data_IF_853496263310
#
_entry.id   IF_853496263310
#
_cell.length_a   1.000
_cell.length_b   1.000
_cell.length_c   1.000
_cell.angle_alpha   90.00
_cell.angle_beta   90.00
_cell.angle_gamma   90.00
#
_symmetry.space_group_name_H-M   'P 1'
#
loop_
_entity.id
_entity.type
_entity.pdbx_description
1 polymer ?
#
# COMPACT_ATOMS: atom_id res chain seq x y z
N UNK A 1 -11.03 -0.47 19.50
CA UNK A 1 -11.37 1.24 19.40
C UNK A 1 -11.08 1.41 20.89
N UNK A 2 -10.89 2.92 21.40
CA UNK A 2 -10.28 3.07 22.54
C UNK A 2 -11.25 3.98 22.55
N UNK A 3 -11.48 5.06 23.43
CA UNK A 3 -11.86 6.34 24.28
C UNK A 3 -10.81 6.98 25.08
N UNK A 4 -9.74 8.02 24.72
CA UNK A 4 -8.71 8.90 25.50
C UNK A 4 -10.08 9.59 26.67
N UNK A 5 -10.16 9.44 27.96
CA UNK A 5 -10.75 9.84 29.19
C UNK A 5 -11.24 11.23 29.42
N UNK A 6 -10.24 12.18 28.98
CA UNK A 6 -9.97 13.47 29.04
C UNK A 6 -10.88 14.15 28.03
N UNK A 7 -10.33 14.10 26.82
CA UNK A 7 -10.76 14.89 25.46
C UNK A 7 -12.13 14.04 24.88
N UNK A 8 -12.42 12.78 25.23
CA UNK A 8 -13.25 11.45 24.71
C UNK A 8 -12.71 11.17 22.93
N UNK A 9 -11.98 11.35 22.69
CA UNK A 9 -11.16 11.23 21.13
C UNK A 9 -10.84 10.19 21.17
N UNK A 10 -11.74 9.44 19.71
CA UNK A 10 -11.79 7.94 19.69
C UNK A 10 -10.56 7.64 18.68
N UNK A 11 -10.21 6.42 19.31
CA UNK A 11 -8.66 6.12 18.91
C UNK A 11 -8.87 4.36 18.74
N UNK A 12 -7.99 4.18 17.82
CA UNK A 12 -7.40 2.49 17.82
C UNK A 12 -6.69 2.17 18.19
N UNK A 13 -6.60 1.31 19.35
CA UNK A 13 -5.01 0.30 19.84
C UNK A 13 -4.69 -0.60 19.06
N UNK A 14 -3.66 -0.96 18.70
CA UNK A 14 -3.11 -1.82 18.00
C UNK A 14 -2.25 -2.49 19.20
N UNK A 15 -2.31 -3.86 19.73
CA UNK A 15 -1.48 -4.43 20.99
C UNK A 15 -0.77 -5.49 20.48
N UNK A 16 0.19 -5.93 21.54
CA UNK A 16 1.35 -6.72 20.50
C UNK A 16 1.77 -6.87 22.06
N UNK A 17 2.21 -8.10 22.14
CA UNK A 17 2.35 -9.01 23.09
C UNK A 17 3.94 -9.08 23.13
N UNK A 18 4.71 -9.09 24.41
CA UNK A 18 6.05 -8.47 24.84
C UNK A 18 6.84 -10.17 23.98
N UNK A 19 6.07 -11.43 24.30
CA UNK A 19 6.18 -12.89 24.13
C UNK A 19 6.50 -13.04 22.58
N UNK A 20 5.89 -12.42 22.12
CA UNK A 20 5.79 -12.10 20.37
C UNK A 20 7.15 -11.47 19.92
N UNK A 21 7.74 -10.57 20.94
CA UNK A 21 8.60 -9.24 20.46
C UNK A 21 10.17 -9.91 21.00
N UNK A 22 10.35 -11.42 21.23
CA UNK A 22 11.12 -11.49 22.11
C UNK A 22 12.52 -11.84 21.00
N UNK A 23 11.90 -11.97 19.51
CA UNK A 23 13.14 -12.24 18.56
C UNK A 23 13.64 -10.84 18.26
N UNK A 24 14.39 -10.65 18.63
CA UNK A 24 15.26 -9.56 18.29
C UNK A 24 15.07 -9.00 16.79
N UNK A 25 14.98 -9.50 16.09
CA UNK A 25 13.72 -8.92 14.48
C UNK A 25 12.83 -8.38 14.37
N UNK A 26 11.91 -8.99 15.28
CA UNK A 26 10.54 -8.34 15.18
C UNK A 26 10.77 -7.28 16.22
N UNK A 27 11.81 -7.42 17.37
CA UNK A 27 11.42 -5.72 18.19
C UNK A 27 12.35 -4.82 17.18
N UNK A 28 12.85 -5.06 16.67
CA UNK A 28 13.93 -4.03 15.43
C UNK A 28 12.85 -3.59 14.40
N UNK A 29 11.88 -4.33 13.88
CA UNK A 29 11.21 -3.91 13.08
C UNK A 29 10.07 -3.24 13.93
N UNK A 30 9.20 -3.75 14.97
CA UNK A 30 8.45 -2.92 15.28
C UNK A 30 8.67 -1.34 15.97
N UNK A 31 10.32 -0.96 16.15
CA UNK A 31 10.82 -0.11 16.97
C UNK A 31 10.79 0.94 15.61
N UNK A 32 11.26 0.32 14.48
CA UNK A 32 11.27 1.18 13.00
C UNK A 32 9.88 1.63 12.59
N UNK A 33 8.99 0.37 12.81
CA UNK A 33 7.65 1.36 12.14
C UNK A 33 7.34 2.04 13.20
N UNK A 34 7.53 1.84 14.94
CA UNK A 34 7.24 3.37 15.27
C UNK A 34 7.78 4.39 14.52
N UNK A 35 9.23 4.73 14.58
CA UNK A 35 10.25 5.76 14.80
C UNK A 35 9.62 6.11 13.41
N UNK A 36 9.37 5.67 12.45
CA UNK A 36 9.24 5.83 10.60
C UNK A 36 6.99 6.49 10.48
N UNK A 37 6.25 5.94 11.42
CA UNK A 37 4.89 5.85 11.14
C UNK A 37 4.79 7.48 12.25
N UNK A 38 5.78 7.22 12.94
CA UNK A 38 5.31 8.63 14.53
C UNK A 38 6.08 10.10 13.59
N UNK A 39 6.34 9.94 12.68
CA UNK A 39 6.76 11.74 11.74
C UNK A 39 6.33 11.50 10.71
N UNK A 40 4.96 10.45 10.12
CA UNK A 40 4.62 10.98 9.11
C UNK A 40 3.05 11.84 9.42
N UNK A 41 2.71 12.69 8.21
CA UNK A 41 1.66 13.28 8.58
C UNK A 41 0.75 13.39 7.35
N UNK A 42 -0.21 13.00 6.98
CA UNK A 42 -0.38 12.83 5.72
C UNK A 42 -2.26 12.64 5.62
N UNK A 43 -3.04 13.10 4.68
CA UNK A 43 -4.53 12.92 5.07
C UNK A 43 -4.87 11.17 4.33
N UNK A 44 -3.89 10.51 3.85
CA UNK A 44 -4.11 8.78 2.95
C UNK A 44 -3.06 8.42 3.77
N UNK A 45 -2.21 8.70 5.17
CA UNK A 45 -1.53 7.90 5.47
C UNK A 45 -2.08 7.22 7.31
N UNK A 46 -2.26 6.31 7.80
CA UNK A 46 -3.15 5.81 9.41
C UNK A 46 -1.96 7.04 10.28
N UNK A 47 -2.66 7.77 11.40
CA UNK A 47 -2.10 8.41 11.87
C UNK A 47 -1.14 7.71 13.10
N UNK A 48 -0.07 7.25 13.48
CA UNK A 48 0.56 7.11 14.29
C UNK A 48 0.29 7.89 15.84
N UNK A 49 -0.24 8.31 17.05
CA UNK A 49 -0.32 9.33 17.64
C UNK A 49 0.55 9.41 18.96
N UNK A 50 0.77 7.95 19.01
CA UNK A 50 2.17 7.70 20.49
C UNK A 50 2.39 6.24 20.08
N UNK A 51 2.57 5.33 21.69
CA UNK A 51 2.89 4.09 21.98
C UNK A 51 2.73 4.67 23.86
N UNK A 52 2.29 3.25 24.33
CA UNK A 52 2.62 2.94 25.43
C UNK A 52 2.81 1.52 25.96
N UNK A 53 3.39 1.21 27.09
CA UNK A 53 3.34 -0.46 27.24
C UNK A 53 3.27 -0.44 28.54
N UNK A 54 3.32 -1.64 28.82
CA UNK A 54 2.69 -2.35 30.15
C UNK A 54 4.38 -3.42 30.46
N UNK A 55 4.31 -4.31 31.34
CA UNK A 55 5.02 -5.47 31.78
C UNK A 55 4.98 -6.45 30.87
N UNK A 56 3.79 -6.72 30.25
CA UNK A 56 3.35 -7.95 29.10
C UNK A 56 3.07 -7.52 27.39
N UNK A 57 2.99 -5.80 27.56
CA UNK A 57 2.02 -5.69 26.22
C UNK A 57 2.97 -4.33 25.59
N UNK A 58 2.78 -4.13 24.49
CA UNK A 58 3.03 -2.34 24.00
C UNK A 58 1.53 -2.33 23.23
N UNK A 59 1.10 -1.21 22.96
CA UNK A 59 0.31 -0.55 22.84
C UNK A 59 0.49 0.45 21.78
N UNK A 60 -0.02 0.36 20.45
CA UNK A 60 0.66 1.45 19.10
C UNK A 60 -1.14 2.67 19.46
N UNK A 61 -0.97 3.99 19.94
CA UNK A 61 -2.17 4.34 19.84
C UNK A 61 -2.79 4.69 18.37
N UNK A 62 -3.34 4.54 17.76
CA UNK A 62 -3.63 5.14 16.17
C UNK A 62 -4.85 5.80 15.79
N UNK A 63 -4.71 6.26 14.69
CA UNK A 63 -6.06 7.21 14.18
C UNK A 63 -6.98 5.81 13.76
N UNK A 64 -8.27 6.40 14.37
CA UNK A 64 -9.29 5.14 13.72
C UNK A 64 -9.85 5.23 12.48
N UNK A 65 -10.22 4.28 11.76
CA UNK A 65 -10.85 4.21 10.22
C UNK A 65 -11.82 3.68 10.58
N UNK A 66 -12.93 4.28 10.63
CA UNK A 66 -14.28 3.61 11.23
C UNK A 66 -14.83 2.90 10.24
N UNK A 67 -14.53 2.94 8.54
CA UNK A 67 -15.11 2.01 7.64
C UNK A 67 -14.33 1.32 7.08
N UNK A 68 -13.27 0.68 8.02
CA UNK A 68 -12.78 -0.80 8.21
C UNK A 68 -11.91 -1.14 6.82
N UNK A 69 -11.18 -2.35 6.55
CA UNK A 69 -10.64 -2.54 5.67
C UNK A 69 -11.10 -2.61 4.16
N UNK A 70 -9.68 -1.85 3.11
CA UNK A 70 -10.09 -1.84 2.06
C UNK A 70 -10.96 -3.20 1.37
N UNK A 71 -9.81 -4.50 2.21
CA UNK A 71 -9.82 -5.62 1.68
C UNK A 71 -11.52 -6.18 1.62
N UNK A 72 -11.87 -5.98 2.41
CA UNK A 72 -13.31 -6.53 3.14
C UNK A 72 -14.28 -5.79 2.31
N UNK A 73 -14.32 -4.69 1.70
CA UNK A 73 -14.97 -4.13 1.03
C UNK A 73 -14.95 -4.16 -0.64
N UNK A 74 -13.60 -4.48 -0.90
CA UNK A 74 -13.20 -5.36 -2.36
C UNK A 74 -13.65 -6.70 -2.43
N UNK A 75 -13.87 -7.61 -1.37
CA UNK A 75 -14.23 -8.93 -1.53
C UNK A 75 -16.07 -8.59 -1.46
N UNK A 76 -16.66 -7.51 -0.79
CA UNK A 76 -17.83 -7.75 -1.07
C UNK A 76 -18.60 -6.96 -2.48
N UNK A 77 -17.80 -6.23 -3.08
CA UNK A 77 -18.14 -5.71 -4.12
C UNK A 77 -17.34 -6.61 -5.53
N UNK A 78 -16.85 -7.83 -5.25
CA UNK A 78 -16.06 -7.99 -6.40
C UNK A 78 -14.93 -7.57 -7.07
N UNK A 79 -15.64 -6.17 -7.16
CA UNK A 79 -14.10 -5.17 -8.42
C UNK A 79 -14.71 -4.05 -7.97
N UNK A 80 -13.91 -3.04 -8.16
CA UNK A 80 -14.53 -1.40 -8.11
C UNK A 80 -14.87 -0.95 -9.42
N UNK A 81 -15.92 0.22 -9.59
CA UNK A 81 -16.35 0.82 -10.97
C UNK A 81 -15.00 1.83 -11.19
N UNK A 82 -14.27 2.27 -12.21
CA UNK A 82 -13.62 2.62 -12.35
C UNK A 82 -13.42 4.02 -11.82
N UNK A 83 -14.55 4.60 -11.84
CA UNK A 83 -14.13 6.11 -10.66
C UNK A 83 -13.82 5.73 -9.19
N UNK A 84 -14.32 4.44 -8.86
CA UNK A 84 -13.83 4.65 -7.18
C UNK A 84 -12.40 4.52 -7.10
N UNK A 85 -12.00 3.03 -8.05
CA UNK A 85 -10.61 2.46 -8.67
C UNK A 85 -9.70 3.50 -8.61
N UNK A 86 -10.01 4.65 -9.79
CA UNK A 86 -9.27 5.99 -10.00
C UNK A 86 -8.83 6.59 -8.74
N UNK A 87 -9.88 7.06 -7.90
CA UNK A 87 -10.13 7.36 -6.68
C UNK A 87 -8.86 7.00 -5.64
N UNK A 88 -9.23 6.37 -5.50
CA UNK A 88 -8.74 4.99 -4.79
C UNK A 88 -6.48 5.38 -4.80
N UNK A 89 -6.71 5.15 -6.25
CA UNK A 89 -5.19 4.87 -7.10
C UNK A 89 -5.06 6.35 -7.30
N UNK A 90 -5.42 7.55 -7.28
CA UNK A 90 -5.13 8.95 -7.50
C UNK A 90 -4.75 9.38 -5.70
N UNK A 91 -5.03 8.77 -4.58
CA UNK A 91 -4.86 9.12 -2.83
C UNK A 91 -3.59 8.37 -2.82
N UNK A 92 -3.80 6.94 -3.41
CA UNK A 92 -2.25 6.16 -3.31
C UNK A 92 -1.32 6.72 -3.81
N UNK A 93 -1.43 7.54 -5.18
CA UNK A 93 -0.05 8.52 -5.56
C UNK A 93 0.01 9.52 -4.68
N UNK A 94 -0.12 9.87 -4.04
CA UNK A 94 -0.30 10.94 -3.15
C UNK A 94 0.51 10.56 -1.53
N UNK A 95 -0.02 9.89 -1.57
CA UNK A 95 0.36 9.44 -0.08
C UNK A 95 1.85 8.66 -0.67
N UNK A 96 1.75 7.75 -1.69
CA UNK A 96 3.56 7.49 -2.05
C UNK A 96 4.24 8.81 -2.56
N UNK A 97 3.72 9.52 -3.17
CA UNK A 97 5.00 11.02 -3.35
C UNK A 97 5.18 11.23 -1.99
N UNK A 98 4.34 11.34 -0.86
CA UNK A 98 4.93 12.25 -0.01
C UNK A 98 5.82 11.22 0.83
N UNK A 99 5.84 9.58 0.98
CA UNK A 99 6.43 8.96 1.53
C UNK A 99 7.61 8.95 1.31
N UNK A 100 8.06 9.27 0.10
CA UNK A 100 9.20 9.27 -1.33
C UNK A 100 9.86 10.57 -0.96
N UNK A 101 8.98 11.53 -0.80
CA UNK A 101 9.65 12.80 -0.11
C UNK A 101 10.62 12.72 0.91
N UNK A 102 10.20 11.67 1.84
CA UNK A 102 10.26 11.44 3.43
C UNK A 102 11.73 10.41 3.31
N UNK A 103 11.66 9.77 2.10
CA UNK A 103 12.72 8.86 2.01
C UNK A 103 12.51 7.25 2.35
N UNK A 104 11.26 7.29 2.79
CA UNK A 104 10.49 6.21 3.24
C UNK A 104 10.20 5.34 1.89
N UNK A 105 10.43 4.09 1.72
CA UNK A 105 9.95 3.07 0.94
C UNK A 105 8.87 1.94 1.56
N UNK A 106 7.46 2.17 1.38
CA UNK A 106 6.63 1.14 2.14
C UNK A 106 6.58 -0.57 1.86
N UNK A 107 7.18 -1.21 0.70
CA UNK A 107 7.29 -2.18 -0.09
C UNK A 107 6.28 -2.89 0.70
N UNK A 108 5.25 -3.15 0.90
CA UNK A 108 3.80 -3.91 1.19
C UNK A 108 2.87 -3.52 0.80
N UNK A 109 2.57 -2.54 -0.06
CA UNK A 109 1.51 -2.08 -0.36
C UNK A 109 0.42 -3.06 -1.03
N UNK A 110 -1.00 -3.10 -0.46
CA UNK A 110 -1.88 -4.76 -0.61
C UNK A 110 -3.26 -4.08 -0.22
N UNK A 111 -4.30 -4.57 -0.41
CA UNK A 111 -5.72 -3.89 0.17
C UNK A 111 -5.44 -4.57 1.27
N UNK A 112 -5.01 -5.55 2.32
CA UNK A 112 -4.91 -5.50 3.44
C UNK A 112 -4.66 -4.61 4.07
N UNK A 113 -3.56 -3.73 3.85
CA UNK A 113 -2.55 -2.83 4.61
C UNK A 113 -3.63 -1.27 4.30
N UNK A 114 -4.46 -1.50 4.05
CA UNK A 114 -5.50 -0.02 3.17
C UNK A 114 -6.59 -0.05 4.01
N UNK A 115 -7.14 1.03 4.82
CA UNK A 115 -7.75 1.72 5.61
C UNK A 115 -9.24 1.93 5.15
N UNK A 116 -10.32 2.55 5.45
CA UNK A 116 -11.14 3.51 5.45
C UNK A 116 -11.34 4.40 6.21
N UNK A 117 -11.06 5.58 5.93
CA UNK A 117 -11.26 6.72 7.57
C UNK A 117 -13.23 6.70 7.11
N UNK A 118 -13.34 8.20 8.14
CA UNK A 118 -14.62 8.33 8.17
C UNK A 118 -15.50 8.83 6.58
N UNK A 119 -14.75 9.77 5.84
CA UNK A 119 -15.11 10.16 4.43
C UNK A 119 -15.02 9.38 3.70
N UNK A 120 -15.17 7.88 3.75
CA UNK A 120 -13.86 6.80 2.61
C UNK A 120 -12.86 6.91 2.11
N UNK A 121 -12.25 7.91 2.71
CA UNK A 121 -10.93 8.23 2.31
C UNK A 121 -9.64 7.09 2.76
N UNK A 122 -8.63 6.87 1.73
CA UNK A 122 -8.03 5.66 2.10
C UNK A 122 -6.85 6.48 2.70
N UNK A 123 -6.43 5.40 3.90
CA UNK A 123 -5.25 5.56 4.36
C UNK A 123 -4.76 4.49 4.74
N UNK A 124 -2.84 4.24 3.81
CA UNK A 124 -1.94 3.27 4.40
C UNK A 124 -1.78 3.19 6.05
N UNK A 125 -1.67 1.93 5.88
CA UNK A 125 -1.72 1.34 7.67
C UNK A 125 -0.55 -0.07 7.34
N UNK A 126 0.06 -0.09 8.46
CA UNK A 126 1.29 -0.98 8.42
C UNK A 126 2.49 -0.82 7.88
N UNK A 127 3.21 0.02 8.79
CA UNK A 127 4.87 0.21 8.32
C UNK A 127 5.53 -1.18 8.62
N UNK A 128 5.49 -2.19 9.23
CA UNK A 128 6.00 -3.28 9.22
C UNK A 128 7.35 -3.43 8.36
N UNK A 129 7.21 -3.11 7.08
CA UNK A 129 8.10 -3.48 6.42
C UNK A 129 8.80 -2.29 5.65
N UNK A 130 8.33 -0.80 6.07
CA UNK A 130 9.16 0.09 5.23
C UNK A 130 10.29 0.22 5.85
N UNK A 131 11.36 1.00 4.60
CA UNK A 131 12.33 1.67 5.49
C UNK A 131 12.95 3.26 4.88
N UNK A 132 13.45 3.59 5.95
CA UNK A 132 13.86 4.81 5.62
C UNK A 132 15.14 4.29 4.87
N UNK A 133 15.53 4.72 3.27
CA UNK A 133 16.82 4.65 2.58
C UNK A 133 16.64 6.21 1.48
N UNK A 134 17.97 6.67 2.12
CA UNK A 134 17.78 7.99 1.13
C UNK A 134 18.91 8.00 0.11
N UNK A 135 19.75 7.02 0.18
CA UNK A 135 20.67 6.53 -0.93
C UNK A 135 21.01 4.69 -1.10
N UNK A 136 20.35 4.17 -0.33
CA UNK A 136 20.74 2.96 -0.42
C UNK A 136 19.39 1.91 -1.21
N UNK A 137 20.33 0.74 -2.30
CA UNK A 137 19.51 -0.19 -2.81
C UNK A 137 19.59 -1.18 -1.91
N UNK A 138 18.50 -2.17 -1.78
CA UNK A 138 17.86 -3.22 -0.89
C UNK A 138 18.28 -4.77 -1.48
N UNK A 139 18.30 -5.35 -0.13
CA UNK A 139 17.92 -7.51 -1.41
C UNK A 139 17.65 -8.02 -0.41
N UNK A 140 16.54 -6.99 0.62
CA UNK A 140 15.33 -7.63 1.31
C UNK A 140 14.79 -8.47 0.63
N UNK A 141 14.19 -9.35 0.58
CA UNK A 141 13.08 -10.22 -0.01
C UNK A 141 12.11 -10.10 1.33
N UNK A 142 10.93 -9.40 0.61
CA UNK A 142 9.68 -8.99 1.73
C UNK A 142 8.08 -8.38 0.87
N UNK A 143 7.14 -8.65 1.91
CA UNK A 143 5.63 -8.17 1.22
C UNK A 143 5.07 -9.31 0.74
N UNK A 144 4.09 -9.47 0.40
CA UNK A 144 3.39 -10.41 -0.16
C UNK A 144 3.45 -10.76 -1.27
N UNK A 145 3.28 -12.12 -1.74
CA UNK A 145 3.87 -12.88 -3.24
C UNK A 145 3.38 -12.01 -4.53
N UNK A 146 2.02 -11.64 -4.35
CA UNK A 146 1.47 -11.43 -5.26
C UNK A 146 1.81 -9.63 -5.43
N UNK A 147 2.35 -9.43 -4.86
CA UNK A 147 2.24 -7.77 -5.12
C UNK A 147 4.16 -7.31 -4.88
N UNK A 148 4.96 -8.69 -4.97
CA UNK A 148 6.53 -8.30 -5.59
C UNK A 148 6.86 -8.13 -6.67
N UNK A 149 7.67 -7.05 -7.26
CA UNK A 149 8.05 -6.40 -8.34
C UNK A 149 8.74 -7.69 -8.82
N UNK A 150 9.47 -7.92 -9.92
CA UNK A 150 10.52 -8.79 -10.71
C UNK A 150 11.61 -8.50 -10.08
N UNK A 151 12.25 -7.55 -9.79
CA UNK A 151 13.59 -7.43 -8.79
C UNK A 151 13.51 -8.04 -7.88
N UNK A 152 12.91 -8.20 -6.97
CA UNK A 152 12.61 -8.75 -5.91
C UNK A 152 12.90 -10.39 -5.63
N UNK A 153 11.44 -10.55 -6.48
CA UNK A 153 11.75 -12.43 -6.85
C UNK A 153 12.52 -12.83 -7.73
N UNK A 154 13.76 -12.08 -8.55
CA UNK A 154 14.85 -11.98 -9.07
C UNK A 154 16.46 -12.01 -8.14
N UNK A 155 15.55 -11.56 -6.76
CA UNK A 155 17.12 -11.18 -6.32
C UNK A 155 18.22 -10.06 -5.90
N UNK A 156 17.52 -9.51 -7.26
CA UNK A 156 18.11 -7.83 -7.12
C UNK A 156 18.20 -6.89 -6.47
N UNK A 157 18.65 -5.82 -6.74
CA UNK A 157 18.81 -4.75 -5.55
C UNK A 157 17.45 -3.64 -6.19
N UNK A 158 16.90 -3.37 -5.27
CA UNK A 158 15.55 -2.87 -5.10
C UNK A 158 15.28 -1.83 -4.12
N UNK A 159 14.94 -0.39 -5.04
CA UNK A 159 14.45 1.09 -4.30
C UNK A 159 12.91 1.16 -4.29
N UNK A 160 13.06 2.66 -4.31
CA UNK A 160 11.36 3.20 -4.36
C UNK A 160 10.63 2.69 -5.31
N UNK A 161 11.03 1.82 -6.42
CA UNK A 161 10.36 1.50 -7.80
C UNK A 161 9.54 0.44 -7.67
N UNK A 162 9.45 0.02 -6.10
CA UNK A 162 8.84 -1.53 -5.90
C UNK A 162 7.41 -0.84 -5.65
N UNK A 163 7.09 0.24 -4.83
CA UNK A 163 5.64 0.69 -4.69
C UNK A 163 5.16 1.15 -5.56
N UNK A 164 5.68 1.65 -7.05
CA UNK A 164 5.20 2.03 -8.33
C UNK A 164 5.04 0.06 -8.81
N UNK A 165 5.40 -0.37 -8.77
CA UNK A 165 4.84 -2.01 -9.05
C UNK A 165 3.72 -2.13 -8.72
N UNK A 166 3.84 -2.16 -6.93
CA UNK A 166 2.67 -2.53 -6.24
C UNK A 166 1.19 -1.92 -6.46
N UNK A 167 1.54 -0.63 -6.79
CA UNK A 167 0.35 0.28 -6.88
C UNK A 167 0.02 -0.19 -8.49
N UNK A 168 1.00 -0.28 -9.29
CA UNK A 168 0.19 -1.45 -10.41
C UNK A 168 -0.84 -2.51 -10.61
N UNK A 169 -0.02 -3.38 -9.66
CA UNK A 169 -1.27 -4.53 -9.23
C UNK A 169 -2.15 -4.46 -8.64
N UNK A 170 -1.79 -3.40 -7.52
CA UNK A 170 -3.67 -2.52 -6.91
C UNK A 170 -4.39 -2.16 -7.84
N UNK A 171 -4.21 -1.39 -8.63
CA UNK A 171 -4.80 -0.98 -9.48
C UNK A 171 -5.71 -1.86 -10.27
N UNK A 172 -4.76 -2.86 -10.88
CA UNK A 172 -5.71 -3.92 -11.78
C UNK A 172 -6.36 -4.84 -10.62
N UNK A 173 -6.14 -5.25 -9.36
CA UNK A 173 -6.96 -5.93 -8.59
C UNK A 173 -8.05 -5.36 -8.24
N UNK A 174 -8.56 -4.21 -8.06
CA UNK A 174 -9.26 -2.64 -7.82
C UNK A 174 -10.31 -3.20 -9.30
N UNK A 175 -9.68 -3.22 -10.56
CA UNK A 175 -10.73 -3.31 -11.42
C UNK A 175 -10.86 -4.71 -11.89
N UNK A 176 -10.58 -5.95 -11.34
CA UNK A 176 -10.54 -7.09 -11.69
C UNK A 176 -11.28 -8.20 -10.80
N UNK A 177 -10.79 -7.22 -9.32
CA UNK A 177 -11.04 -8.68 -8.08
C UNK A 177 -9.80 -9.33 -7.61
N UNK A 178 -8.95 -9.80 -8.31
CA UNK A 178 -7.81 -10.43 -8.12
C UNK A 178 -6.63 -10.16 -8.75
N UNK A 179 -5.53 -10.56 -7.85
CA UNK A 179 -3.91 -10.06 -8.21
C UNK A 179 -3.59 -10.48 -9.48
N UNK A 180 -3.11 -9.80 -10.81
CA UNK A 180 -3.10 -10.14 -11.66
C UNK A 180 -1.89 -11.28 -12.18
N UNK A 181 -1.08 -11.94 -11.55
CA UNK A 181 0.08 -12.61 -11.30
C UNK A 181 -0.05 -13.91 -10.56
N UNK A 182 -1.36 -14.23 -9.45
CA UNK A 182 -2.04 -14.86 -9.05
C UNK A 182 -2.26 -16.56 -9.91
N UNK A 183 -1.66 -17.45 -9.40
CA UNK A 183 -1.79 -18.65 -10.23
C UNK A 183 -2.14 -19.96 -9.22
N UNK A 184 -3.20 -21.36 -9.98
CA UNK A 184 -3.63 -21.72 -8.97
C UNK A 184 -2.77 -23.08 -9.17
N UNK A 185 -1.52 -23.12 -9.81
CA UNK A 185 -0.56 -24.43 -9.81
C UNK A 185 0.33 -24.05 -8.88
N UNK A 186 0.15 -22.39 -7.41
CA UNK A 186 1.22 -22.31 -6.78
C UNK A 186 2.03 -21.29 -7.21
N UNK A 187 3.07 -21.20 -5.59
CA UNK A 187 4.28 -19.74 -5.77
C UNK A 187 5.58 -20.12 -7.15
N UNK A 188 5.38 -21.00 -7.56
CA UNK A 188 6.60 -20.71 -8.07
C UNK A 188 5.61 -20.57 -9.63
N UNK A 189 4.72 -20.78 -9.83
CA UNK A 189 4.06 -20.43 -10.86
C UNK A 189 4.09 -19.00 -10.67
N UNK A 190 3.22 -18.44 -9.33
CA UNK A 190 3.06 -16.85 -9.43
C UNK A 190 4.85 -16.17 -10.04
N UNK A 191 5.91 -16.43 -9.54
CA UNK A 191 7.02 -16.24 -9.58
C UNK A 191 7.45 -15.99 -10.81
N UNK A 192 7.12 -17.36 -12.15
CA UNK A 192 7.62 -17.05 -12.82
C UNK A 192 6.98 -16.12 -14.11
N UNK A 193 5.56 -15.77 -13.28
CA UNK A 193 4.50 -15.29 -14.44
C UNK A 193 4.86 -13.68 -13.98
N UNK A 194 5.26 -13.26 -12.71
CA UNK A 194 5.88 -11.87 -12.36
C UNK A 194 7.20 -11.65 -12.99
N UNK A 195 7.79 -12.59 -12.92
CA UNK A 195 9.68 -12.15 -13.87
C UNK A 195 9.48 -11.99 -14.67
N UNK A 196 8.39 -12.49 -15.79
CA UNK A 196 7.97 -12.40 -17.02
C UNK A 196 6.98 -11.45 -17.42
N UNK A 197 6.79 -10.62 -16.65
CA UNK A 197 5.46 -9.72 -16.26
C UNK A 197 4.16 -10.16 -17.21
N UNK A 198 4.12 -11.47 -16.95
CA UNK A 198 2.76 -12.42 -17.78
C UNK A 198 1.70 -11.66 -16.93
N UNK A 199 0.71 -11.46 -17.65
CA UNK A 199 -0.70 -11.17 -17.25
C UNK A 199 -1.62 -10.82 -18.04
N UNK A 200 -3.16 -10.58 -18.20
CA UNK A 200 -4.01 -10.42 -18.95
C UNK A 200 -4.82 -9.53 -18.47
N UNK A 201 -5.55 -8.32 -18.85
CA UNK A 201 -5.92 -7.31 -18.73
C UNK A 201 -7.82 -7.51 -19.38
N UNK A 202 -8.67 -7.66 -18.32
CA UNK A 202 -9.89 -8.59 -18.99
C UNK A 202 -10.49 -7.01 -20.23
N UNK A 203 -11.08 -7.25 -21.02
CA UNK A 203 -11.82 -6.62 -22.31
C UNK A 203 -12.84 -5.68 -21.49
N UNK A 204 -13.12 -5.86 -20.51
CA UNK A 204 -14.37 -4.64 -19.71
C UNK A 204 -13.83 -3.29 -18.90
N UNK A 205 -12.32 -3.71 -18.38
CA UNK A 205 -11.79 -2.47 -18.38
C UNK A 205 -10.93 -1.93 -19.75
N UNK A 206 -11.49 -0.29 -19.31
CA UNK A 206 -11.30 0.52 -20.17
C UNK A 206 -9.59 0.76 -20.83
N UNK A 207 -9.39 1.16 -21.91
CA UNK A 207 -8.16 1.52 -22.81
C UNK A 207 -7.38 1.98 -22.08
N UNK A 208 -8.03 3.17 -21.67
CA UNK A 208 -6.99 3.96 -20.41
C UNK A 208 -6.74 3.38 -19.19
N UNK A 209 -7.44 2.71 -18.48
CA UNK A 209 -6.94 1.95 -17.37
C UNK A 209 -5.98 0.74 -17.40
N UNK A 210 -5.92 -0.03 -18.76
CA UNK A 210 -5.32 -1.17 -19.23
C UNK A 210 -3.66 -0.35 -19.66
N UNK A 211 -4.07 1.31 -20.18
CA UNK A 211 -2.56 1.94 -20.57
C UNK A 211 -1.95 2.05 -18.87
N UNK A 212 -2.87 2.57 -18.15
CA UNK A 212 -2.05 2.88 -16.83
C UNK A 212 -1.30 1.44 -15.91
N UNK A 213 -2.20 0.72 -16.12
CA UNK A 213 -2.03 -0.63 -15.60
C UNK A 213 -0.13 -1.20 -16.24
N UNK A 214 -0.36 -1.23 -17.50
CA UNK A 214 0.97 -1.21 -17.76
C UNK A 214 1.93 -0.85 -17.89
N UNK A 215 1.90 0.40 -17.92
CA UNK A 215 3.32 2.11 -17.76
C UNK A 215 3.81 1.72 -16.28
N UNK A 216 2.67 0.89 -15.63
CA UNK A 216 3.00 0.56 -13.92
C UNK A 216 3.71 -0.69 -13.95
N UNK A 217 3.56 -2.07 -14.69
CA UNK A 217 3.90 -3.30 -14.13
C UNK A 217 4.82 -3.33 -15.34
N UNK A 218 6.09 -2.48 -15.17
CA UNK A 218 6.78 -2.46 -16.27
C UNK A 218 8.48 -3.75 -15.58
N UNK A 219 8.71 -4.48 -16.29
CA UNK A 219 10.02 -5.25 -15.76
C UNK A 219 11.04 -4.41 -15.20
N UNK A 220 11.43 -3.33 -16.05
CA UNK A 220 12.68 -2.69 -15.73
C UNK A 220 12.33 -1.41 -14.78
N UNK A 221 12.75 -1.64 -13.80
CA UNK A 221 12.01 -0.18 -12.72
C UNK A 221 11.89 0.87 -13.06
N UNK A 222 13.18 1.49 -13.69
CA UNK A 222 13.23 2.61 -14.22
C UNK A 222 12.43 2.91 -15.88
N UNK A 223 11.27 2.47 -16.25
CA UNK A 223 10.42 2.21 -16.88
C UNK A 223 8.88 2.33 -16.47
N UNK A 224 8.86 2.37 -15.53
CA UNK A 224 7.47 2.61 -14.48
C UNK A 224 7.50 3.78 -14.38
N UNK A 225 6.17 4.36 -14.71
CA UNK A 225 5.26 5.23 -14.91
C UNK A 225 5.35 6.11 -13.61
N UNK A 226 6.57 7.21 -13.49
CA UNK A 226 6.50 8.10 -12.20
C UNK A 226 5.22 8.47 -11.21
N UNK A 227 5.31 8.76 -9.90
CA UNK A 227 4.32 8.98 -9.28
C UNK A 227 3.39 10.62 -10.02
N UNK A 228 4.25 11.31 -10.44
CA UNK A 228 3.54 12.56 -10.92
C UNK A 228 2.60 12.42 -12.19
N UNK A 229 3.55 11.60 -13.29
CA UNK A 229 2.79 11.16 -14.30
C UNK A 229 1.21 10.48 -14.33
N UNK A 230 1.39 9.49 -13.17
CA UNK A 230 0.25 8.75 -12.63
C UNK A 230 -0.90 9.76 -12.51
N UNK A 231 -0.44 10.66 -11.19
CA UNK A 231 -1.70 11.62 -11.46
C UNK A 231 -2.29 12.76 -12.34
N UNK A 232 -1.28 12.64 -13.17
CA UNK A 232 -2.01 13.34 -14.87
C UNK A 232 -1.90 12.45 -15.62
N UNK A 233 -2.61 11.51 -15.36
CA UNK A 233 -2.51 10.36 -16.57
C UNK A 233 -3.85 10.21 -16.89
N UNK A 234 -4.23 10.36 -18.14
CA UNK A 234 -5.20 10.73 -18.96
C UNK A 234 -7.12 10.20 -17.81
N UNK A 235 -6.54 8.67 -17.69
CA UNK A 235 -7.87 7.77 -17.02
C UNK A 235 -8.34 8.79 -15.25
N UNK A 236 -6.77 8.97 -14.65
CA UNK A 236 -6.87 9.39 -13.30
C UNK A 236 -7.61 10.43 -13.11
N UNK A 237 -7.58 11.58 -14.73
CA UNK A 237 -7.84 12.71 -14.78
C UNK A 237 -9.66 13.11 -14.91
N UNK A 238 -9.78 12.02 -15.64
CA UNK A 238 -11.44 11.21 -16.13
C UNK A 238 -11.98 11.34 -15.13
N UNK A 239 -11.84 10.38 -14.18
CA UNK A 239 -12.16 9.95 -13.10
C UNK A 239 -12.60 10.84 -11.73
N UNK A 240 -11.46 11.93 -11.83
CA UNK A 240 -11.28 12.35 -10.76
C UNK A 240 -11.21 14.04 -10.29
N UNK A 241 -11.78 14.78 -11.60
CA UNK A 241 -11.64 15.78 -12.21
C UNK A 241 -13.19 16.71 -11.33
N UNK A 242 -14.21 15.98 -10.74
CA UNK A 242 -15.28 16.39 -10.20
C UNK A 242 -15.38 17.20 -8.48
N UNK A 243 -14.05 17.32 -7.93
CA UNK A 243 -14.42 18.37 -6.87
C UNK A 243 -13.43 19.40 -6.43
N UNK A 244 -14.18 20.10 -7.98
CA UNK A 244 -13.14 22.09 -7.72
C UNK A 244 -14.06 22.63 -9.08
N UNK A 245 -15.25 22.12 -9.09
CA UNK A 245 -16.43 23.40 -10.09
C UNK A 245 -17.74 23.85 -9.09
N UNK A 246 -17.74 24.23 -8.06
CA UNK A 246 -19.02 24.88 -7.67
C UNK A 246 -18.03 26.06 -6.64
#
# INVERSE_FOLDING_TARGET
MARERKSGFIVALKVLYREQLEDAKVEKQLRREIEIQSHLRHPNILRLYGYFYDEKRVYLILEYAPNGELYKKLRECTRFPEETAAQYIQQMAHALLYLHSKHVIHRDIKPENLLLGLKGELKIADFGWSVHAPDSRRLTLCGTLDYLPPEMVEGREHGKHVDLWSLGVLCYEFLVGAPPFEDSVGFRATYRRIAKVEFKIPDYVSSEAQDLITKLLQHDPEKRLDLNAVLLHPWILKHTKILGSK
#
